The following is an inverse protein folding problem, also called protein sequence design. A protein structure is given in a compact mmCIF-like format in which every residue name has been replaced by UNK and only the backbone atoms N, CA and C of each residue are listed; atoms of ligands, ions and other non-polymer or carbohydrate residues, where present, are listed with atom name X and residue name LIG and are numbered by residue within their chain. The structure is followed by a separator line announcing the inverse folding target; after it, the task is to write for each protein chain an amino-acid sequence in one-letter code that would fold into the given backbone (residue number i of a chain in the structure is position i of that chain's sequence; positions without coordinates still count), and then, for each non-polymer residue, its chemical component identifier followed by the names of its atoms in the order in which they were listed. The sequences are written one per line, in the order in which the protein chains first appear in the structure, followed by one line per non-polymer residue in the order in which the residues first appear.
data_IF_413658009681
#
_entry.id   IF_413658009681
#
_cell.length_a   1.000
_cell.length_b   1.000
_cell.length_c   1.000
_cell.angle_alpha   90.00
_cell.angle_beta   90.00
_cell.angle_gamma   90.00
#
_symmetry.space_group_name_H-M   'P 1'
#
loop_
_entity.id
_entity.type
_entity.pdbx_description
1 polymer ?
#
# COMPACT_ATOMS: atom_id res chain seq x y z
N UNK A 1 10.99 11.43 23.64
CA UNK A 1 11.19 10.05 22.80
C UNK A 1 10.99 9.95 21.32
N UNK A 2 12.67 9.94 20.70
CA UNK A 2 13.47 9.64 19.48
C UNK A 2 12.06 9.42 18.33
N UNK A 3 11.65 10.09 17.76
CA UNK A 3 11.20 9.64 16.65
C UNK A 3 12.31 9.15 15.61
N UNK A 4 12.53 8.01 15.85
CA UNK A 4 13.66 7.01 14.80
C UNK A 4 13.26 7.37 13.31
N UNK A 5 13.21 8.18 12.70
CA UNK A 5 13.00 8.23 10.98
C UNK A 5 13.14 7.22 10.67
N UNK A 6 12.67 6.46 10.36
CA UNK A 6 12.77 5.19 9.45
C UNK A 6 13.92 5.68 8.07
N UNK A 7 15.23 5.75 8.33
CA UNK A 7 16.37 5.19 7.17
C UNK A 7 16.35 3.79 6.18
N UNK A 8 15.92 4.06 5.24
CA UNK A 8 15.90 3.09 4.30
C UNK A 8 17.11 2.76 3.86
N UNK A 9 18.04 3.57 3.99
CA UNK A 9 20.05 3.92 3.05
C UNK A 9 20.50 2.65 4.21
N UNK A 10 19.65 2.68 5.34
CA UNK A 10 20.24 1.66 6.25
C UNK A 10 19.47 0.16 6.77
N UNK A 11 18.70 -0.25 5.53
CA UNK A 11 17.50 -0.72 5.88
C UNK A 11 18.12 -2.42 5.16
N UNK A 12 18.93 -2.41 4.23
CA UNK A 12 19.46 -3.27 3.48
C UNK A 12 20.63 -4.04 3.96
N UNK A 13 20.75 -5.20 4.65
CA UNK A 13 22.53 -5.45 4.73
C UNK A 13 23.06 -6.79 3.77
N UNK A 14 24.19 -6.66 3.74
CA UNK A 14 24.66 -7.76 2.73
C UNK A 14 25.76 -8.41 2.98
N UNK A 15 25.62 -9.29 3.55
CA UNK A 15 26.47 -10.59 4.45
C UNK A 15 27.33 -11.79 2.52
N UNK A 16 28.04 -10.75 2.24
CA UNK A 16 28.95 -11.25 1.11
C UNK A 16 29.33 -13.22 1.61
N UNK A 17 30.13 -12.38 2.51
CA UNK A 17 30.80 -14.24 2.98
C UNK A 17 29.93 -15.30 3.08
N UNK A 18 28.26 -14.76 3.17
CA UNK A 18 27.31 -16.38 3.23
C UNK A 18 26.29 -15.89 1.68
N UNK A 19 26.69 -15.04 1.21
CA UNK A 19 26.22 -14.95 0.00
C UNK A 19 24.27 -14.25 0.57
N UNK A 20 24.11 -13.63 1.39
CA UNK A 20 22.67 -13.30 1.87
C UNK A 20 22.77 -11.77 2.14
N UNK A 21 21.17 -11.59 1.23
CA UNK A 21 20.78 -10.11 1.71
C UNK A 21 19.88 -10.10 2.52
N UNK A 22 19.84 -8.91 3.77
CA UNK A 22 18.64 -9.01 4.99
C UNK A 22 18.41 -8.31 4.76
N UNK A 23 17.00 -7.41 5.25
CA UNK A 23 16.28 -6.45 5.46
C UNK A 23 16.03 -6.63 6.66
N UNK A 24 16.49 -5.40 7.47
CA UNK A 24 16.62 -5.16 8.69
C UNK A 24 17.68 -6.29 9.73
N UNK A 25 18.65 -6.64 8.60
CA UNK A 25 19.05 -7.80 9.74
C UNK A 25 18.46 -8.79 10.11
N UNK A 26 17.53 -9.31 9.40
CA UNK A 26 16.50 -9.98 10.22
C UNK A 26 15.79 -10.85 8.90
N UNK A 27 14.93 -10.68 8.29
CA UNK A 27 14.40 -11.47 6.93
C UNK A 27 15.18 -11.33 5.95
N UNK A 28 15.34 -12.75 5.17
CA UNK A 28 16.47 -12.89 3.95
C UNK A 28 15.88 -12.36 2.89
N UNK A 29 15.80 -11.41 1.90
CA UNK A 29 15.21 -10.93 0.82
C UNK A 29 16.38 -11.47 -0.55
N UNK A 30 15.37 -11.16 -1.57
CA UNK A 30 16.29 -11.44 -3.04
C UNK A 30 16.41 -9.95 -3.79
N UNK A 31 17.14 -9.86 -4.42
CA UNK A 31 17.27 -8.73 -5.28
C UNK A 31 17.21 -8.99 -6.45
N UNK A 32 16.25 -8.51 -7.57
CA UNK A 32 15.27 -9.13 -8.70
C UNK A 32 15.71 -7.91 -9.55
N UNK A 33 15.85 -8.10 -10.59
CA UNK A 33 16.32 -7.11 -11.76
C UNK A 33 14.45 -6.96 -11.75
N UNK A 34 14.37 -5.19 -11.89
CA UNK A 34 12.39 -4.89 -11.98
C UNK A 34 11.99 -5.12 -12.93
N UNK A 35 13.15 -5.51 -14.28
CA UNK A 35 12.45 -5.75 -15.51
C UNK A 35 12.06 -7.60 -15.21
N UNK A 36 12.94 -8.22 -15.22
CA UNK A 36 12.33 -9.72 -14.25
C UNK A 36 11.33 -9.77 -13.58
N UNK A 37 11.05 -9.40 -12.68
CA UNK A 37 9.53 -8.97 -11.80
C UNK A 37 8.71 -8.58 -12.61
N UNK A 38 8.27 -7.42 -13.50
CA UNK A 38 7.53 -6.95 -14.35
C UNK A 38 7.08 -8.36 -15.95
N UNK A 39 8.22 -8.83 -16.37
CA UNK A 39 7.82 -9.71 -17.06
C UNK A 39 7.06 -10.83 -16.26
N UNK A 40 7.59 -11.41 -15.21
CA UNK A 40 6.57 -12.42 -14.32
C UNK A 40 5.40 -11.99 -13.61
N UNK A 41 5.01 -10.55 -13.22
CA UNK A 41 3.89 -10.07 -13.33
C UNK A 41 3.05 -9.85 -14.69
N UNK A 42 3.55 -10.03 -15.66
CA UNK A 42 2.81 -9.44 -16.72
C UNK A 42 2.02 -10.85 -17.67
N UNK A 43 2.69 -12.14 -16.82
CA UNK A 43 1.86 -13.33 -17.38
C UNK A 43 0.91 -13.96 -16.07
N UNK A 44 1.06 -13.15 -15.16
CA UNK A 44 -0.25 -13.55 -13.82
C UNK A 44 -1.47 -13.19 -13.94
N UNK A 45 -2.29 -13.73 -13.25
CA UNK A 45 -3.62 -13.07 -13.66
C UNK A 45 -4.11 -12.24 -12.48
N UNK A 46 -5.27 -11.30 -12.21
CA UNK A 46 -5.25 -10.29 -11.23
C UNK A 46 -5.24 -11.08 -9.57
N UNK A 47 -5.90 -12.31 -9.77
CA UNK A 47 -5.65 -13.06 -8.27
C UNK A 47 -4.78 -13.47 -7.92
N UNK A 48 -3.86 -14.06 -8.71
CA UNK A 48 -2.49 -14.41 -8.80
C UNK A 48 -1.97 -13.16 -8.29
N UNK A 49 -1.77 -12.02 -8.60
CA UNK A 49 -1.38 -10.70 -8.66
C UNK A 49 -1.46 -10.28 -6.72
N UNK A 50 -2.86 -10.03 -6.57
CA UNK A 50 -2.94 -9.82 -5.49
C UNK A 50 -2.69 -10.54 -4.42
N UNK A 51 -2.65 -11.94 -4.25
CA UNK A 51 -2.19 -12.95 -3.76
C UNK A 51 -0.63 -12.53 -3.31
N UNK A 52 0.17 -12.42 -4.34
CA UNK A 52 1.46 -11.87 -4.16
C UNK A 52 1.87 -10.64 -3.48
N UNK A 53 1.10 -9.54 -4.26
CA UNK A 53 0.81 -8.39 -3.18
C UNK A 53 0.67 -8.34 -1.74
N UNK A 54 -0.55 -9.34 -1.70
CA UNK A 54 -0.30 -9.32 -0.13
C UNK A 54 0.62 -9.91 0.51
N UNK A 55 0.99 -11.05 0.29
CA UNK A 55 2.11 -11.75 0.95
C UNK A 55 3.55 -10.71 1.12
N UNK A 56 3.49 -9.74 0.23
CA UNK A 56 4.74 -9.14 0.31
C UNK A 56 4.21 -7.67 1.12
N UNK A 57 2.82 -7.65 1.31
CA UNK A 57 2.12 -6.38 1.92
C UNK A 57 2.21 -7.27 3.59
N UNK A 58 2.02 -7.93 3.95
CA UNK A 58 1.73 -8.85 4.72
C UNK A 58 3.31 -8.27 6.04
N UNK A 59 4.53 -8.82 5.08
CA UNK A 59 5.73 -8.63 5.65
C UNK A 59 6.15 -7.10 5.99
N UNK A 60 5.46 -6.30 5.21
CA UNK A 60 5.83 -4.89 5.18
C UNK A 60 5.28 -4.67 6.60
N UNK A 61 3.15 -5.06 6.58
CA UNK A 61 2.79 -4.22 7.74
C UNK A 61 3.28 -5.12 9.13
N UNK A 62 4.03 -6.40 9.00
CA UNK A 62 4.36 -6.78 10.19
C UNK A 62 5.69 -5.83 10.74
N UNK A 63 6.62 -5.48 9.36
CA UNK A 63 7.61 -4.56 9.78
C UNK A 63 7.44 -3.47 10.77
N UNK A 64 6.54 -2.29 9.76
CA UNK A 64 5.64 -1.26 10.55
C UNK A 64 5.11 -1.06 11.81
N UNK A 65 4.36 -2.63 12.39
CA UNK A 65 3.92 -2.56 13.81
C UNK A 65 4.93 -2.92 14.39
N UNK A 66 5.96 -4.00 14.47
CA UNK A 66 6.91 -3.98 15.03
C UNK A 66 7.55 -2.41 15.39
N UNK A 67 7.88 -1.54 14.23
CA UNK A 67 8.87 -0.21 15.19
C UNK A 67 7.58 0.86 15.19
N UNK A 68 6.49 0.83 14.57
CA UNK A 68 5.21 1.60 15.40
C UNK A 68 4.74 1.33 16.68
N UNK A 69 4.60 1.82 18.19
CA UNK A 69 3.18 1.70 18.84
C UNK A 69 1.71 2.13 17.70
N UNK A 70 1.29 1.01 17.66
CA UNK A 70 -0.55 0.97 16.80
C UNK A 70 -1.35 1.92 17.65
N UNK A 71 -1.32 1.86 19.37
CA UNK A 71 -2.24 2.52 20.02
C UNK A 71 -1.48 4.20 19.81
N UNK A 72 -0.79 4.79 19.44
CA UNK A 72 -0.05 6.52 19.47
C UNK A 72 0.26 6.47 17.94
N UNK A 73 0.33 5.88 16.74
CA UNK A 73 0.71 6.02 15.78
C UNK A 73 -0.31 6.66 15.02
N UNK A 74 -0.40 7.66 14.30
CA UNK A 74 -1.28 8.55 13.38
C UNK A 74 -1.19 7.91 12.19
N UNK A 75 -2.29 7.63 11.38
CA UNK A 75 -2.42 7.43 9.70
C UNK A 75 -1.55 8.01 9.07
N UNK A 76 -1.33 9.18 8.96
CA UNK A 76 -0.03 9.71 8.09
C UNK A 76 1.59 8.91 8.61
N UNK A 77 1.57 8.69 9.81
CA UNK A 77 3.04 7.91 10.58
C UNK A 77 2.83 7.07 9.50
N UNK A 78 2.04 5.90 9.99
CA UNK A 78 1.75 4.75 9.26
C UNK A 78 2.23 4.55 7.74
N UNK A 79 1.75 5.80 7.19
CA UNK A 79 1.88 5.44 5.45
C UNK A 79 3.00 6.18 4.92
N UNK A 80 3.62 7.09 5.90
CA UNK A 80 4.78 7.11 5.61
C UNK A 80 5.77 6.16 5.90
N UNK A 81 5.32 5.56 6.93
CA UNK A 81 6.23 3.94 7.04
C UNK A 81 5.91 3.59 5.85
N UNK A 82 4.99 2.79 5.47
CA UNK A 82 5.01 2.26 4.15
C UNK A 82 5.12 2.27 2.79
N UNK A 83 5.49 4.04 2.75
CA UNK A 83 6.24 4.60 1.74
C UNK A 83 7.64 4.58 2.14
N UNK A 84 8.24 4.07 3.00
CA UNK A 84 9.27 3.54 3.17
C UNK A 84 9.72 1.92 3.10
N UNK A 85 8.69 1.57 3.10
CA UNK A 85 8.38 -0.28 2.75
C UNK A 85 7.89 -0.26 1.26
N UNK A 86 7.59 0.64 0.71
CA UNK A 86 7.50 0.59 -0.85
C UNK A 86 8.58 1.27 -1.32
N UNK A 87 9.48 1.60 -0.96
CA UNK A 87 10.68 2.36 -1.42
C UNK A 87 11.44 1.01 -1.24
N UNK A 88 12.02 0.26 -0.16
CA UNK A 88 13.38 -0.37 0.45
C UNK A 88 12.44 -1.67 -1.17
N UNK A 89 11.57 -1.89 -1.49
CA UNK A 89 10.70 -3.09 -2.22
C UNK A 89 11.42 -2.82 -3.86
N UNK A 90 11.52 -1.06 -3.93
CA UNK A 90 12.29 -0.90 -5.14
C UNK A 90 10.32 -0.86 -6.22
N UNK A 91 9.04 -0.47 -5.56
CA UNK A 91 8.16 -0.55 -6.00
C UNK A 91 7.61 1.03 -6.19
N UNK A 92 8.34 1.73 -6.11
CA UNK A 92 7.89 3.06 -6.38
C UNK A 92 8.07 3.75 -5.08
N UNK A 93 7.31 5.36 -5.01
CA UNK A 93 7.17 6.04 -4.14
C UNK A 93 5.81 6.30 -3.96
N UNK A 94 5.31 6.38 -2.42
CA UNK A 94 3.99 6.76 -2.27
C UNK A 94 3.92 7.99 -1.16
N UNK A 95 2.91 8.70 -1.88
CA UNK A 95 2.31 9.74 -1.22
C UNK A 95 1.16 9.76 -0.83
N UNK A 96 0.17 10.73 0.27
CA UNK A 96 -0.97 10.80 0.73
C UNK A 96 -1.48 12.09 -0.23
N UNK A 97 -2.55 11.86 -0.69
CA UNK A 97 -3.81 12.84 -1.58
C UNK A 97 -4.67 12.61 -0.31
N UNK A 98 -5.24 14.13 0.05
CA UNK A 98 -6.51 14.36 0.75
C UNK A 98 -7.56 14.96 -0.34
N UNK A 99 -8.19 13.78 -0.62
CA UNK A 99 -9.86 14.11 -1.46
C UNK A 99 -11.27 14.56 -0.44
N UNK A 100 -10.76 15.83 0.46
CA UNK A 100 -12.00 15.82 1.47
C UNK A 100 -12.01 15.20 2.93
N UNK A 101 -12.48 14.26 2.72
CA UNK A 101 -12.38 13.01 4.28
C UNK A 101 -12.04 11.55 3.31
N UNK A 102 -11.87 11.78 2.30
CA UNK A 102 -11.13 10.41 1.71
C UNK A 102 -9.61 10.28 2.00
N UNK A 103 -8.83 9.48 1.82
CA UNK A 103 -7.63 9.09 1.93
C UNK A 103 -7.44 8.39 0.83
N UNK A 104 -6.42 9.05 -0.25
CA UNK A 104 -6.02 8.45 -1.04
C UNK A 104 -4.58 8.30 -1.24
N UNK A 105 -4.07 7.75 -1.67
CA UNK A 105 -2.78 6.99 -2.01
C UNK A 105 -2.24 6.92 -3.22
N UNK A 106 -1.54 7.98 -3.77
CA UNK A 106 -0.52 7.90 -4.68
C UNK A 106 0.20 7.63 -4.99
N UNK A 107 0.70 6.91 -6.05
CA UNK A 107 1.97 5.82 -5.77
C UNK A 107 2.69 5.91 -7.24
N UNK A 108 3.70 6.09 -7.21
CA UNK A 108 4.57 6.90 -8.47
C UNK A 108 5.91 5.86 -8.89
N UNK A 109 6.12 5.83 -9.94
CA UNK A 109 7.53 4.97 -10.75
C UNK A 109 7.75 3.83 -10.34
N UNK A 110 5.95 2.93 -10.16
CA UNK A 110 6.29 1.29 -10.11
C UNK A 110 6.68 0.69 -11.39
N UNK A 111 7.93 -0.43 -11.14
CA UNK A 111 8.57 -0.25 -12.29
C UNK A 111 7.78 -1.42 -13.02
N UNK A 112 6.50 -1.97 -12.20
CA UNK A 112 5.80 -3.13 -13.18
C UNK A 112 4.56 -3.12 -13.61
N UNK A 113 4.49 -2.12 -13.87
CA UNK A 113 3.46 -1.25 -15.10
C UNK A 113 1.98 -1.81 -14.50
N UNK A 114 1.52 -1.65 -15.50
CA UNK A 114 -0.18 -1.80 -15.25
C UNK A 114 -0.32 -3.22 -14.57
N UNK A 115 0.48 -4.22 -14.48
CA UNK A 115 0.22 -5.39 -13.72
C UNK A 115 0.62 -5.06 -11.95
N UNK A 116 1.14 -3.90 -11.92
CA UNK A 116 1.98 -3.73 -10.45
C UNK A 116 0.66 -3.01 -9.99
N UNK A 117 -0.70 -2.51 -10.79
CA UNK A 117 -1.97 -2.34 -10.20
C UNK A 117 -2.54 -2.57 -8.93
N UNK A 118 -2.46 -4.08 -9.59
CA UNK A 118 -3.09 -5.08 -8.78
C UNK A 118 -2.30 -5.82 -7.45
N UNK A 119 -0.88 -5.54 -8.13
CA UNK A 119 -0.41 -6.13 -6.93
C UNK A 119 0.09 -4.96 -5.37
N UNK A 120 0.09 -4.05 -6.23
CA UNK A 120 0.35 -2.60 -5.31
C UNK A 120 -0.82 -2.58 -4.26
N UNK A 121 -2.10 -2.41 -4.75
CA UNK A 121 -3.40 -2.64 -4.51
C UNK A 121 -3.11 -3.45 -3.35
N UNK A 122 -3.63 -4.83 -3.22
CA UNK A 122 -3.12 -5.62 -2.19
C UNK A 122 -2.26 -5.49 -1.35
N UNK A 123 -0.71 -4.95 -1.80
CA UNK A 123 0.51 -5.10 -0.92
C UNK A 123 -0.06 -4.06 0.72
N UNK A 124 -0.63 -2.83 -0.34
CA UNK A 124 -0.85 -1.53 0.38
C UNK A 124 -2.16 -1.84 1.37
N UNK A 125 -3.21 -2.99 0.74
CA UNK A 125 -4.27 -3.09 1.78
C UNK A 125 -3.81 -3.96 2.63
N UNK A 126 -3.02 -5.18 2.49
CA UNK A 126 -2.90 -6.03 3.75
C UNK A 126 -1.90 -5.20 4.47
N UNK A 127 -0.26 -5.13 4.17
CA UNK A 127 0.14 -3.89 4.72
C UNK A 127 -0.14 -3.25 5.72
N UNK A 128 -1.35 -2.40 5.72
CA UNK A 128 -2.05 -1.46 6.32
C UNK A 128 -3.15 -2.08 7.36
N UNK A 129 -3.95 -3.09 6.86
CA UNK A 129 -4.48 -3.74 8.26
C UNK A 129 -3.57 -4.63 8.67
N UNK A 130 -2.73 -5.28 8.62
CA UNK A 130 -1.50 -5.91 9.49
C UNK A 130 -0.87 -4.57 10.32
N UNK A 131 -0.45 -3.41 10.03
CA UNK A 131 0.03 -2.36 10.67
C UNK A 131 -0.99 -1.87 12.17
N UNK A 132 -2.42 -1.30 11.62
CA UNK A 132 -3.16 -1.07 11.91
C UNK A 132 -4.12 -2.01 13.13
N UNK A 133 -3.81 -3.16 12.64
CA UNK A 133 -4.83 -4.71 12.95
C UNK A 133 -6.72 -4.08 12.91
N UNK A 134 -6.69 -3.42 11.77
CA UNK A 134 -8.34 -3.03 11.22
C UNK A 134 -8.72 -3.15 9.85
N UNK A 135 -9.55 -3.78 9.61
CA UNK A 135 -10.33 -3.93 8.07
C UNK A 135 -9.64 -2.59 7.15
N UNK A 136 -9.14 -2.67 6.34
CA UNK A 136 -8.83 -1.98 5.08
C UNK A 136 -8.73 -2.16 3.76
N UNK A 137 -9.59 -1.71 3.11
CA UNK A 137 -9.57 -1.93 1.42
C UNK A 137 -8.87 -0.91 0.66
N UNK A 138 -7.97 -1.10 -0.16
CA UNK A 138 -7.68 -0.50 -1.03
C UNK A 138 -8.20 -0.32 -2.19
N UNK A 139 -9.05 0.28 -3.35
CA UNK A 139 -9.66 0.23 -4.52
C UNK A 139 -8.66 1.36 -5.32
N UNK A 140 -8.13 0.33 -6.44
CA UNK A 140 -7.34 1.63 -7.72
C UNK A 140 -8.55 2.38 -8.23
N UNK A 141 -8.44 4.11 -8.39
CA UNK A 141 -8.83 4.77 -8.46
C UNK A 141 -8.76 5.08 -9.63
N UNK A 142 -7.04 5.64 -9.94
CA UNK A 142 -6.98 6.01 -11.76
C UNK A 142 -6.09 4.82 -11.81
N UNK A 143 -5.79 4.62 -13.22
CA UNK A 143 -4.99 4.01 -13.42
C UNK A 143 -3.81 4.40 -14.91
N UNK A 144 -2.93 4.86 -14.55
CA UNK A 144 -1.60 5.45 -15.68
C UNK A 144 -0.56 4.98 -15.58
N UNK A 145 -0.11 4.91 -17.13
CA UNK A 145 1.53 4.41 -16.64
C UNK A 145 2.60 4.82 -15.80
N UNK A 146 2.66 5.48 -15.12
CA UNK A 146 3.37 6.21 -14.18
C UNK A 146 3.35 6.44 -12.73
N UNK A 147 1.84 6.65 -12.85
CA UNK A 147 1.41 6.71 -11.49
C UNK A 147 -0.43 6.04 -11.31
N UNK A 148 -0.40 5.93 -10.61
CA UNK A 148 -2.07 5.40 -9.68
C UNK A 148 -2.00 5.98 -8.24
N UNK A 149 -3.70 5.84 -8.09
CA UNK A 149 -4.15 6.43 -7.28
C UNK A 149 -4.90 4.90 -6.27
N UNK A 150 -4.96 5.00 -5.11
CA UNK A 150 -5.78 3.87 -4.21
C UNK A 150 -6.91 4.50 -2.91
N UNK A 151 -7.68 4.21 -3.30
CA UNK A 151 -8.52 4.73 -2.65
C UNK A 151 -8.32 3.98 -1.19
N UNK A 152 -8.14 4.48 0.16
CA UNK A 152 -8.09 3.64 1.25
C UNK A 152 -9.44 3.92 2.13
N UNK A 153 -10.69 2.85 2.18
CA UNK A 153 -11.66 2.66 2.73
C UNK A 153 -12.05 1.50 3.25
N UNK A 154 -13.13 1.43 4.34
CA UNK A 154 -13.83 0.17 4.67
C UNK A 154 -13.92 -0.56 3.97
N UNK A 155 -14.42 -1.89 4.06
CA UNK A 155 -14.74 -2.46 3.25
C UNK A 155 -16.50 -2.25 2.90
N UNK A 156 -17.06 -1.49 3.63
CA UNK A 156 -18.37 -1.10 3.23
C UNK A 156 -18.03 0.06 2.25
N UNK A 157 -17.27 0.83 2.91
CA UNK A 157 -17.31 1.55 2.01
C UNK A 157 -16.93 1.78 0.06
N UNK A 158 -16.01 0.50 0.42
CA UNK A 158 -15.59 -0.32 -1.17
C UNK A 158 -16.51 -1.00 -2.00
N UNK A 159 -17.67 -1.46 -1.06
CA UNK A 159 -18.59 -1.92 -1.78
C UNK A 159 -19.81 -0.53 -2.91
N UNK A 160 -19.67 0.08 -1.37
CA UNK A 160 -20.84 1.06 -2.06
C UNK A 160 -19.90 1.78 -3.47
N UNK A 161 -18.48 2.04 -3.30
CA UNK A 161 -17.48 2.69 -4.45
C UNK A 161 -18.11 2.01 -5.62
N UNK A 162 -17.91 0.79 -5.56
CA UNK A 162 -18.01 -0.31 -6.78
C UNK A 162 -19.25 -0.40 -7.44
N UNK A 163 -20.46 -0.36 -6.68
CA UNK A 163 -21.90 -0.59 -7.14
C UNK A 163 -21.79 0.95 -7.78
N UNK A 164 -21.26 1.90 -7.19
CA UNK A 164 -21.83 3.14 -7.67
C UNK A 164 -20.89 3.33 -9.12
N UNK A 165 -19.75 2.80 -9.55
CA UNK A 165 -19.05 2.80 -10.81
C UNK A 165 -19.66 1.96 -11.67
N UNK A 166 -20.00 0.79 -10.73
CA UNK A 166 -20.90 0.02 -11.75
C UNK A 166 -21.76 0.35 -12.74
N UNK A 167 -22.75 1.06 -11.57
CA UNK A 167 -23.85 2.58 -12.42
C UNK A 167 -23.22 3.12 -13.34
N UNK A 168 -22.24 3.78 -13.36
CA UNK A 168 -21.77 4.71 -14.83
C UNK A 168 -21.11 5.66 -14.30
N UNK A 169 -21.14 5.25 -12.72
CA UNK A 169 -21.18 7.35 -11.84
C UNK A 169 -19.37 7.20 -11.83
N UNK A 170 -19.05 8.55 -12.31
CA UNK A 170 -17.74 8.70 -12.29
C UNK A 170 -17.23 8.79 -10.79
N UNK A 171 -15.72 8.82 -10.60
CA UNK A 171 -14.91 8.54 -9.39
C UNK A 171 -15.25 10.04 -8.52
N UNK A 172 -15.42 11.00 -8.79
CA UNK A 172 -15.62 12.14 -8.53
C UNK A 172 -17.15 11.91 -7.65
N UNK A 173 -18.02 11.32 -8.26
CA UNK A 173 -19.32 11.26 -7.47
C UNK A 173 -19.74 10.28 -6.79
N UNK A 174 -19.14 9.15 -6.74
CA UNK A 174 -18.37 8.44 -5.90
C UNK A 174 -17.68 8.63 -4.24
N UNK A 175 -16.77 9.66 -4.99
CA UNK A 175 -16.25 10.51 -3.73
C UNK A 175 -16.92 11.48 -2.97
N UNK A 176 -17.40 12.02 -3.49
CA UNK A 176 -18.54 13.38 -3.03
C UNK A 176 -19.67 12.78 -2.32
N UNK A 177 -19.98 11.16 -2.74
CA UNK A 177 -21.48 10.53 -2.22
C UNK A 177 -20.91 9.75 -0.86
N UNK A 178 -19.65 9.78 -0.90
CA UNK A 178 -18.40 9.05 0.82
C UNK A 178 -18.82 10.40 1.24
N UNK A 179 -19.00 11.36 0.83
CA UNK A 179 -18.81 12.86 1.95
C UNK A 179 -20.05 13.10 2.54
N UNK A 180 -21.56 12.69 1.94
CA UNK A 180 -22.46 12.91 2.77
C UNK A 180 -23.29 12.10 3.49
N UNK A 181 -22.00 10.66 3.69
CA UNK A 181 -22.58 9.66 4.58
C UNK A 181 -21.67 9.00 5.69
N UNK A 182 -20.68 10.47 6.16
CA UNK A 182 -19.19 9.47 6.53
C UNK A 182 -19.26 8.43 8.13
N UNK A 183 -20.23 8.17 8.53
CA UNK A 183 -20.77 7.06 9.69
C UNK A 183 -19.82 5.84 9.72
N UNK A 184 -20.12 5.73 8.12
CA UNK A 184 -18.95 3.98 8.44
C UNK A 184 -18.15 3.65 7.07
N UNK A 185 -17.39 5.12 6.72
CA UNK A 185 -16.97 4.53 5.05
C UNK A 185 -15.48 4.93 5.11
N UNK A 186 -15.11 6.19 6.35
CA UNK A 186 -14.42 6.26 6.16
C UNK A 186 -12.85 5.59 7.17
N UNK A 187 -11.51 5.30 6.90
CA UNK A 187 -10.82 4.59 7.93
C UNK A 187 -10.34 5.85 8.85
N UNK A 188 -10.67 5.90 9.28
CA UNK A 188 -10.20 7.82 9.97
C UNK A 188 -11.05 8.69 11.13
N UNK A 189 -12.45 8.17 11.38
CA UNK A 189 -13.57 8.38 12.50
C UNK A 189 -13.42 7.77 13.83
N UNK A 190 -12.63 8.37 14.58
CA UNK A 190 -12.45 8.87 15.79
C UNK A 190 -11.41 8.67 16.92
N UNK A 191 -10.63 10.04 16.81
CA UNK A 191 -9.71 10.23 18.21
C UNK A 191 -10.65 10.89 19.11
#
# INVERSE_FOLDING_TARGET
MDTSTFDPTRAVVYDLSRGQVTLQGRSPVLVLAAEALAQVCGRLDAASLRQFGGVLGKQAGTRIRERLNAATATLETMVDQLGGEVCLAGLGSLAIERWGQALVVRIEGCPLGVPGHELMSAYVEVALQVAVEREVTALVLERGPESFRLLLCSRAGSTRVKSWLSAGGSWGDALAALHHNPRNDVVGGSY
#
